data_IF_700388906998
#
_entry.id   IF_700388906998
#
_cell.length_a   1.000
_cell.length_b   1.000
_cell.length_c   1.000
_cell.angle_alpha   90.00
_cell.angle_beta   90.00
_cell.angle_gamma   90.00
#
_symmetry.space_group_name_H-M   'P 1'
#
loop_
_entity.id
_entity.type
_entity.pdbx_description
1 polymer ?
#
# COMPACT_ATOMS: atom_id res chain seq x y z
N UNK A 1 16.61 5.24 -0.83
CA UNK A 1 15.47 5.86 -1.42
C UNK A 1 16.13 7.53 -2.65
N UNK A 2 15.71 7.26 -4.14
CA UNK A 2 16.27 7.98 -4.91
C UNK A 2 14.89 9.16 -4.69
N UNK A 3 15.45 10.45 -5.05
CA UNK A 3 14.72 11.65 -4.83
C UNK A 3 13.39 11.73 -6.25
N UNK A 4 14.19 10.79 -7.47
CA UNK A 4 12.82 10.43 -8.77
C UNK A 4 11.34 9.47 -7.77
N UNK A 5 12.18 8.21 -7.10
CA UNK A 5 11.03 7.16 -6.41
C UNK A 5 10.07 8.00 -5.55
N UNK A 6 11.08 8.65 -4.61
CA UNK A 6 9.82 9.69 -3.59
C UNK A 6 8.67 10.24 -3.95
N UNK A 7 9.18 11.09 -5.12
CA UNK A 7 7.98 11.72 -6.01
C UNK A 7 6.95 11.29 -6.72
N UNK A 8 7.38 9.75 -7.25
CA UNK A 8 6.72 9.13 -8.17
C UNK A 8 5.41 8.61 -7.01
N UNK A 9 5.86 7.72 -6.16
CA UNK A 9 5.08 7.52 -4.51
C UNK A 9 4.48 8.37 -4.17
N UNK A 10 4.53 9.77 -4.20
CA UNK A 10 3.99 11.21 -3.21
C UNK A 10 2.82 11.38 -4.11
N UNK A 11 2.70 10.87 -5.87
CA UNK A 11 2.18 11.32 -6.98
C UNK A 11 0.65 10.06 -6.66
N UNK A 12 1.75 8.99 -6.78
CA UNK A 12 1.08 7.70 -6.58
C UNK A 12 -0.29 7.85 -5.03
N UNK A 13 0.32 8.22 -4.22
CA UNK A 13 -0.19 7.95 -2.70
C UNK A 13 -1.37 9.13 -3.13
N UNK A 14 -1.22 10.48 -3.59
CA UNK A 14 -2.20 11.21 -3.23
C UNK A 14 -3.31 10.82 -4.86
N UNK A 15 -3.05 10.06 -5.30
CA UNK A 15 -4.09 9.63 -6.51
C UNK A 15 -4.98 8.46 -5.70
N UNK A 16 -4.22 7.92 -4.97
CA UNK A 16 -4.84 6.42 -4.20
C UNK A 16 -5.89 7.26 -3.28
N UNK A 17 -5.14 8.21 -2.06
CA UNK A 17 -6.04 9.13 -1.66
C UNK A 17 -7.29 9.24 -1.90
N UNK A 18 -7.49 10.57 -3.30
CA UNK A 18 -8.10 11.07 -4.06
C UNK A 18 -9.36 9.70 -4.65
N UNK A 19 -8.58 8.90 -4.74
CA UNK A 19 -9.55 7.15 -5.07
C UNK A 19 -10.94 6.83 -4.10
N UNK A 20 -10.24 7.07 -3.04
CA UNK A 20 -10.65 6.28 -2.05
C UNK A 20 -11.82 6.99 -1.50
N UNK A 21 -11.43 8.54 -1.44
CA UNK A 21 -12.39 9.28 -1.17
C UNK A 21 -13.35 9.62 -2.18
N UNK A 22 -13.41 9.43 -3.49
CA UNK A 22 -14.38 9.35 -4.32
C UNK A 22 -15.41 8.40 -4.68
N UNK A 23 -14.76 6.90 -3.33
CA UNK A 23 -15.34 5.85 -3.49
C UNK A 23 -16.32 5.93 -2.38
N UNK A 24 -16.14 7.27 -1.67
CA UNK A 24 -17.25 7.20 0.09
C UNK A 24 -16.27 6.45 0.99
N UNK A 25 -14.98 6.42 1.04
CA UNK A 25 -14.68 5.06 1.95
C UNK A 25 -14.30 6.26 3.43
N UNK A 26 -14.72 5.93 4.99
CA UNK A 26 -14.70 6.65 5.63
C UNK A 26 -13.18 7.23 6.14
N UNK A 27 -13.27 8.28 6.58
CA UNK A 27 -11.49 8.20 6.79
C UNK A 27 -10.32 7.30 7.84
N UNK A 28 -10.73 6.69 8.28
CA UNK A 28 -10.29 5.74 8.93
C UNK A 28 -9.75 4.43 8.15
N UNK A 29 -10.18 4.05 7.18
CA UNK A 29 -10.35 3.32 5.68
C UNK A 29 -9.57 3.68 4.72
N UNK A 30 -9.78 4.98 4.76
CA UNK A 30 -8.66 5.96 3.77
C UNK A 30 -7.16 5.67 4.78
N UNK A 31 -7.36 5.69 6.01
CA UNK A 31 -5.49 6.00 6.47
C UNK A 31 -5.02 3.96 6.61
N UNK A 32 -5.89 3.50 7.00
CA UNK A 32 -5.37 2.15 7.02
C UNK A 32 -4.59 1.61 5.55
N UNK A 33 -5.77 1.93 4.39
CA UNK A 33 -5.26 1.50 3.10
C UNK A 33 -4.11 2.12 2.32
N UNK A 34 -4.04 3.55 3.34
CA UNK A 34 -2.73 4.28 2.61
C UNK A 34 -1.50 3.77 3.51
N UNK A 35 -1.75 2.94 4.62
CA UNK A 35 -0.58 2.70 5.28
C UNK A 35 0.08 1.66 5.11
N UNK A 36 -1.08 0.37 3.95
CA UNK A 36 -0.32 -0.68 3.39
C UNK A 36 0.98 0.07 2.46
N UNK A 37 0.28 0.77 1.53
CA UNK A 37 1.27 1.79 0.60
C UNK A 37 2.60 1.85 0.92
N UNK A 38 2.57 2.71 1.97
CA UNK A 38 3.57 3.34 3.09
C UNK A 38 4.48 2.56 3.02
N UNK A 39 4.05 1.34 3.71
CA UNK A 39 4.87 -0.09 4.18
C UNK A 39 5.42 -0.39 3.35
N UNK A 40 4.49 -0.87 2.23
CA UNK A 40 5.24 -1.65 1.02
C UNK A 40 6.29 -1.08 0.31
N UNK A 41 6.14 0.25 0.17
CA UNK A 41 6.85 1.43 -0.11
C UNK A 41 8.50 1.53 0.74
N UNK A 42 8.30 1.43 1.06
CA UNK A 42 9.36 1.51 2.35
C UNK A 42 10.08 0.66 2.57
N UNK A 43 9.25 -0.92 2.85
CA UNK A 43 10.22 -2.36 2.18
C UNK A 43 11.03 -2.42 1.40
N UNK A 44 10.56 -2.12 0.05
CA UNK A 44 11.29 -2.52 -1.15
C UNK A 44 11.94 -1.12 -1.76
N UNK A 45 11.62 0.28 -1.02
CA UNK A 45 12.26 1.05 -1.80
C UNK A 45 12.18 1.45 -2.98
N UNK A 46 10.22 1.08 -3.57
CA UNK A 46 9.70 0.80 -4.70
C UNK A 46 8.25 1.46 -5.11
N UNK A 47 8.48 2.45 -5.82
CA UNK A 47 6.72 2.62 -6.09
C UNK A 47 5.79 1.72 -6.33
N UNK A 48 4.75 1.90 -6.01
CA UNK A 48 3.44 0.41 -5.84
C UNK A 48 3.52 0.41 -7.08
N UNK A 49 3.25 0.79 -8.11
CA UNK A 49 2.86 0.69 -9.17
C UNK A 49 4.09 -0.18 -10.44
N UNK A 50 5.43 -0.71 -9.82
CA UNK A 50 6.51 -1.27 -10.69
C UNK A 50 6.40 -2.46 -9.83
N UNK A 51 6.23 -2.67 -8.45
CA UNK A 51 5.88 -3.76 -7.48
C UNK A 51 5.83 -5.09 -8.38
N UNK A 52 6.94 -6.26 -8.25
CA UNK A 52 6.49 -7.60 -9.06
C UNK A 52 5.83 -8.23 -7.97
N UNK A 53 5.73 -9.24 -8.42
CA UNK A 53 4.44 -10.17 -7.81
C UNK A 53 5.14 -10.86 -6.72
N UNK A 54 6.61 -10.93 -6.84
CA UNK A 54 7.43 -11.78 -5.58
C UNK A 54 7.51 -11.02 -4.06
N UNK A 55 7.41 -9.72 -5.02
CA UNK A 55 7.37 -8.72 -3.60
C UNK A 55 6.40 -8.50 -2.99
N UNK A 56 5.37 -8.81 -3.58
CA UNK A 56 3.82 -8.77 -2.78
C UNK A 56 3.54 -10.11 -1.71
N UNK A 57 4.66 -11.43 -2.20
CA UNK A 57 4.24 -12.41 -1.96
C UNK A 57 5.49 -12.44 -0.50
N UNK A 58 6.32 -11.87 -0.76
CA UNK A 58 7.66 -11.64 0.50
C UNK A 58 7.30 -10.76 1.21
N UNK A 59 6.34 -9.58 1.19
CA UNK A 59 5.39 -8.61 1.98
C UNK A 59 4.27 -9.30 2.63
N UNK A 60 3.45 -10.64 2.12
CA UNK A 60 2.37 -11.17 2.86
C UNK A 60 2.74 -12.02 3.76
N UNK A 61 4.15 -13.17 2.98
CA UNK A 61 4.50 -14.26 3.71
C UNK A 61 4.82 -13.66 5.18
N UNK A 62 5.26 -13.23 6.05
CA UNK A 62 5.67 -12.62 7.04
C UNK A 62 4.50 -12.10 7.46
N UNK A 63 3.55 -11.13 7.44
CA UNK A 63 2.35 -10.98 7.44
C UNK A 63 1.24 -11.84 7.88
N UNK A 64 0.90 -12.89 7.16
CA UNK A 64 0.22 -14.04 7.77
C UNK A 64 0.63 -14.73 8.33
N UNK A 65 1.97 -14.71 8.93
CA UNK A 65 1.99 -15.47 9.92
C UNK A 65 2.54 -14.53 11.18
N UNK A 66 2.11 -13.27 11.21
CA UNK A 66 2.72 -12.95 12.41
C UNK A 66 1.61 -11.79 13.15
N UNK A 67 0.49 -11.63 12.06
CA UNK A 67 -0.50 -10.95 11.90
C UNK A 67 -1.95 -10.84 12.10
N UNK A 68 -3.04 -11.04 12.67
CA UNK A 68 -4.42 -11.15 12.44
C UNK A 68 -5.13 -11.04 11.14
N UNK A 69 -5.83 -12.39 10.68
CA UNK A 69 -6.62 -11.95 9.24
C UNK A 69 -6.94 -10.59 8.95
N UNK A 70 -7.90 -10.05 9.56
CA UNK A 70 -8.07 -8.74 9.35
C UNK A 70 -6.79 -7.27 9.67
N UNK A 71 -5.83 -8.08 10.04
CA UNK A 71 -4.69 -6.95 9.45
C UNK A 71 -4.56 -6.97 8.14
N UNK A 72 -4.02 -8.68 7.56
CA UNK A 72 -3.53 -9.04 6.12
C UNK A 72 -5.15 -8.83 5.44
N UNK A 73 -6.13 -8.29 5.84
CA UNK A 73 -7.01 -8.35 4.80
C UNK A 73 -7.05 -6.68 4.42
N UNK A 74 -7.08 -5.97 5.05
CA UNK A 74 -6.98 -4.43 4.87
C UNK A 74 -5.77 -4.12 4.32
N UNK A 75 -4.60 -4.97 4.71
CA UNK A 75 -3.33 -4.37 3.75
C UNK A 75 -3.68 -4.53 2.33
N UNK A 76 -4.38 -5.81 2.21
CA UNK A 76 -4.22 -6.77 0.63
C UNK A 76 -5.52 -5.52 0.10
N UNK A 77 -6.58 -4.78 0.91
CA UNK A 77 -7.41 -3.98 0.58
C UNK A 77 -6.93 -2.65 -0.28
N UNK A 78 -5.83 -2.45 0.83
CA UNK A 78 -5.13 -1.16 0.12
C UNK A 78 -4.27 -1.43 -0.86
N UNK A 79 -3.43 -2.18 -1.05
CA UNK A 79 -2.64 -2.85 -2.22
C UNK A 79 -3.54 -2.88 -3.43
N UNK A 80 -4.73 -3.48 -3.62
CA UNK A 80 -5.58 -4.28 -4.49
C UNK A 80 -5.60 -3.31 -5.56
N UNK A 81 -5.17 -1.90 -5.79
CA UNK A 81 -5.09 -0.93 -7.11
C UNK A 81 -3.85 -0.69 -7.74
N UNK A 82 -2.96 -1.66 -7.68
CA UNK A 82 -1.47 -1.52 -7.72
C UNK A 82 -1.00 -2.89 -8.38
#
# INVERSE_FOLDING_TARGET
MTKAQQKRFDSLYRKHVSALKRQGKAESTIDVYSLALRRIFELFDCPPDILKQEQFEAYFDPLVSTHSWSTVKVDRNGLYYF
#
